data_IF_377497987643
#
_entry.id   IF_377497987643
#
_cell.length_a   1.000
_cell.length_b   1.000
_cell.length_c   1.000
_cell.angle_alpha   90.00
_cell.angle_beta   90.00
_cell.angle_gamma   90.00
#
_symmetry.space_group_name_H-M   'P 1'
#
loop_
_entity.id
_entity.type
_entity.pdbx_description
1 polymer ?
#
# COMPACT_ATOMS: atom_id res chain seq x y z
N UNK A 1 17.12 -34.38 -40.14
CA UNK A 1 16.19 -34.23 -39.17
C UNK A 1 15.91 -35.61 -37.97
N UNK A 2 16.49 -35.27 -37.01
CA UNK A 2 16.72 -36.00 -36.07
C UNK A 2 15.86 -35.40 -35.04
N UNK A 3 14.52 -36.54 -34.75
CA UNK A 3 13.91 -36.16 -33.38
C UNK A 3 14.55 -36.39 -31.99
N UNK A 4 14.45 -35.42 -31.27
CA UNK A 4 15.22 -35.49 -30.18
C UNK A 4 14.44 -36.25 -29.10
N UNK A 5 14.51 -37.70 -28.82
CA UNK A 5 13.31 -38.53 -28.08
C UNK A 5 13.37 -37.78 -26.46
N UNK A 6 12.43 -37.12 -25.93
CA UNK A 6 12.52 -36.79 -24.40
C UNK A 6 12.34 -38.18 -23.38
N UNK A 7 13.53 -37.76 -22.73
CA UNK A 7 12.68 -39.37 -21.80
C UNK A 7 12.57 -38.47 -20.34
N UNK A 8 11.04 -38.64 -20.06
CA UNK A 8 10.69 -38.39 -18.57
C UNK A 8 11.12 -39.82 -17.75
N UNK A 9 12.30 -39.19 -17.06
CA UNK A 9 12.60 -39.90 -15.51
C UNK A 9 11.26 -39.53 -14.72
N UNK A 10 10.71 -39.78 -14.20
CA UNK A 10 10.08 -39.48 -12.96
C UNK A 10 10.68 -39.66 -11.89
N UNK A 11 11.21 -38.65 -11.10
CA UNK A 11 11.27 -38.29 -10.15
C UNK A 11 9.83 -38.04 -9.08
N UNK A 12 9.78 -37.95 -7.88
CA UNK A 12 8.55 -37.73 -7.23
C UNK A 12 9.01 -36.67 -6.29
N UNK A 13 9.01 -35.50 -7.74
CA UNK A 13 8.72 -33.89 -7.18
C UNK A 13 7.81 -34.31 -5.83
N UNK A 14 7.59 -33.56 -4.81
CA UNK A 14 6.50 -32.98 -3.84
C UNK A 14 6.99 -31.44 -4.47
N UNK A 15 5.53 -31.60 -5.44
CA UNK A 15 5.24 -29.76 -5.72
C UNK A 15 5.05 -29.33 -4.79
N UNK A 16 6.12 -28.69 -3.51
CA UNK A 16 5.54 -27.33 -2.56
C UNK A 16 5.25 -26.40 -4.26
N UNK A 17 4.13 -25.99 -4.25
CA UNK A 17 3.49 -24.90 -4.84
C UNK A 17 3.77 -23.49 -4.07
N UNK A 18 5.10 -23.47 -4.03
CA UNK A 18 5.64 -22.08 -3.97
C UNK A 18 4.57 -20.90 -4.73
N UNK A 19 3.53 -20.63 -4.30
CA UNK A 19 3.06 -19.42 -5.06
C UNK A 19 3.96 -18.25 -4.83
N UNK A 20 4.57 -18.42 -5.91
CA UNK A 20 5.49 -16.50 -6.08
C UNK A 20 4.45 -15.71 -6.49
N UNK A 21 3.58 -15.71 -5.77
CA UNK A 21 2.44 -14.00 -5.92
C UNK A 21 3.61 -13.05 -6.26
N UNK A 22 3.29 -13.00 -7.76
CA UNK A 22 4.07 -11.80 -8.00
C UNK A 22 3.95 -10.69 -7.44
N UNK A 23 4.71 -9.99 -6.28
CA UNK A 23 4.85 -8.70 -6.33
C UNK A 23 4.93 -7.63 -7.11
N UNK A 24 3.64 -6.38 -7.19
CA UNK A 24 4.11 -5.31 -7.39
C UNK A 24 4.84 -4.69 -7.28
N UNK A 25 6.15 -4.82 -7.85
CA UNK A 25 7.28 -3.48 -7.65
C UNK A 25 7.25 -2.51 -8.72
N UNK A 26 7.17 -1.24 -8.73
CA UNK A 26 7.38 -0.13 -9.78
C UNK A 26 9.12 -0.14 -9.91
N UNK A 27 9.15 0.07 -11.00
CA UNK A 27 10.37 0.21 -11.49
C UNK A 27 10.84 1.82 -11.05
N UNK A 28 11.87 1.72 -10.60
CA UNK A 28 13.05 2.46 -9.79
C UNK A 28 12.22 3.15 -8.21
N UNK A 29 11.24 2.20 -7.73
CA UNK A 29 11.21 1.90 -6.19
C UNK A 29 12.37 2.00 -5.34
N UNK A 30 12.43 3.43 -4.35
CA UNK A 30 13.87 3.40 -3.33
C UNK A 30 12.66 3.20 -1.93
N UNK A 31 13.89 2.48 -0.97
CA UNK A 31 12.26 2.38 0.51
C UNK A 31 12.65 4.23 0.39
N UNK A 32 11.60 4.73 1.07
CA UNK A 32 11.11 6.08 1.65
C UNK A 32 11.78 6.08 2.55
N UNK A 33 12.47 6.98 3.49
CA UNK A 33 12.50 7.70 4.17
C UNK A 33 11.33 8.50 5.53
N UNK A 34 10.83 7.71 5.90
CA UNK A 34 9.20 7.83 6.49
C UNK A 34 9.21 9.20 6.95
N UNK A 35 8.43 10.36 7.19
CA UNK A 35 8.46 11.73 7.96
C UNK A 35 7.31 11.13 9.08
N UNK A 36 8.31 12.02 10.08
CA UNK A 36 7.68 11.63 11.55
C UNK A 36 6.16 11.88 11.36
N UNK A 37 5.69 12.91 10.50
CA UNK A 37 4.38 13.03 10.35
C UNK A 37 3.60 12.10 10.12
N UNK A 38 3.70 10.95 9.22
CA UNK A 38 3.29 9.91 8.82
C UNK A 38 2.67 8.91 10.61
N UNK A 39 3.32 9.15 11.32
CA UNK A 39 3.00 8.39 12.85
C UNK A 39 1.63 9.29 13.36
N UNK A 40 1.59 10.55 13.20
CA UNK A 40 0.87 11.47 13.47
C UNK A 40 -0.36 11.04 12.68
N UNK A 41 -0.41 11.13 11.44
CA UNK A 41 -1.08 10.55 10.52
C UNK A 41 -1.87 9.12 10.42
N UNK A 42 -1.32 8.15 10.87
CA UNK A 42 -1.51 6.96 11.09
C UNK A 42 -2.30 7.07 12.77
N UNK A 43 -2.20 7.60 13.43
CA UNK A 43 -2.87 7.67 14.88
C UNK A 43 -4.06 7.87 14.60
N UNK A 44 -4.54 9.05 13.61
CA UNK A 44 -5.68 9.51 13.13
C UNK A 44 -6.54 8.50 12.73
N UNK A 45 -6.33 8.01 11.74
CA UNK A 45 -6.59 6.96 11.36
C UNK A 45 -7.54 6.01 12.28
N UNK A 46 -6.54 5.47 12.71
CA UNK A 46 -6.46 4.14 13.82
C UNK A 46 -8.22 4.59 15.05
N UNK A 47 -8.10 6.48 15.24
CA UNK A 47 -8.96 6.79 15.95
C UNK A 47 -10.18 6.85 14.89
N UNK A 48 -10.38 7.17 13.99
CA UNK A 48 -11.40 7.35 13.10
C UNK A 48 -11.95 6.03 12.60
N UNK A 49 -11.24 5.56 11.83
CA UNK A 49 -11.50 3.63 11.45
C UNK A 49 -12.01 2.87 12.80
N UNK A 50 -11.34 3.40 13.97
CA UNK A 50 -11.71 2.39 15.19
C UNK A 50 -11.15 1.09 15.33
N UNK A 51 -10.12 1.06 14.55
CA UNK A 51 -9.04 -0.33 14.40
C UNK A 51 -7.47 0.09 14.85
N UNK A 52 -6.81 -1.12 15.18
CA UNK A 52 -5.40 -0.46 15.99
C UNK A 52 -4.66 -1.38 14.90
N UNK A 53 -3.46 -0.79 15.00
CA UNK A 53 -2.03 -1.56 13.97
C UNK A 53 -0.71 -1.23 14.66
N UNK A 54 0.19 -2.40 14.13
CA UNK A 54 1.44 -1.99 14.52
C UNK A 54 1.51 -1.00 12.90
N UNK A 55 1.88 0.48 13.38
CA UNK A 55 2.66 1.10 12.46
C UNK A 55 4.26 0.19 11.69
N UNK A 56 4.78 0.22 12.26
CA UNK A 56 6.21 -0.37 12.15
C UNK A 56 6.05 -1.37 11.20
N UNK A 57 5.00 -2.26 10.70
CA UNK A 57 5.13 -3.35 9.62
C UNK A 57 5.26 -2.51 8.70
N UNK A 58 4.43 -1.01 7.88
CA UNK A 58 4.56 -0.77 6.85
C UNK A 58 6.08 -0.21 6.35
N UNK A 59 6.09 -0.44 5.13
CA UNK A 59 6.97 -0.48 4.07
C UNK A 59 6.87 0.61 2.83
N UNK A 60 7.27 1.71 3.28
CA UNK A 60 7.02 2.91 2.32
C UNK A 60 8.30 3.09 0.98
N UNK A 61 7.80 3.21 0.19
CA UNK A 61 8.54 3.19 -0.66
C UNK A 61 8.36 4.83 -1.74
N UNK A 62 9.54 5.09 -2.31
CA UNK A 62 9.22 6.64 -3.42
C UNK A 62 9.42 6.11 -4.87
N UNK A 63 8.88 6.72 -5.90
CA UNK A 63 8.89 6.28 -7.07
C UNK A 63 8.97 7.63 -7.87
N UNK A 64 10.33 8.39 -8.80
CA UNK A 64 10.53 9.21 -8.97
C UNK A 64 9.14 9.81 -9.78
N UNK A 65 8.40 11.19 -9.75
CA UNK A 65 8.08 11.83 -10.75
C UNK A 65 6.50 11.88 -9.84
N UNK A 66 5.26 12.60 -10.85
CA UNK A 66 4.05 12.61 -10.30
C UNK A 66 3.16 11.67 -9.96
N UNK A 67 3.37 10.51 -11.55
CA UNK A 67 2.74 8.90 -10.82
C UNK A 67 3.32 8.11 -11.38
N UNK A 68 3.27 6.57 -11.37
CA UNK A 68 4.04 5.65 -11.73
C UNK A 68 3.09 4.64 -12.32
N UNK A 69 3.49 4.01 -12.94
CA UNK A 69 2.83 2.32 -13.58
C UNK A 69 2.39 1.73 -12.67
N UNK A 70 1.17 1.24 -12.77
CA UNK A 70 -0.08 0.50 -12.16
C UNK A 70 -0.85 -0.39 -13.15
N UNK A 71 -1.00 -1.26 -12.71
CA UNK A 71 -1.91 -2.80 -13.43
C UNK A 71 -3.24 -1.93 -13.75
N UNK A 72 -3.96 -0.65 -12.82
CA UNK A 72 -4.95 -0.49 -12.62
C UNK A 72 -5.02 1.06 -14.09
N UNK A 73 -4.11 1.74 -14.50
CA UNK A 73 -3.41 2.95 -14.43
C UNK A 73 -2.43 3.50 -13.51
N UNK A 74 -2.37 4.68 -14.35
CA UNK A 74 -1.25 5.53 -13.63
C UNK A 74 -1.80 5.87 -12.26
N UNK A 75 -0.87 5.39 -11.27
CA UNK A 75 -1.12 5.56 -9.52
C UNK A 75 0.13 7.00 -9.34
N UNK A 76 -0.71 7.77 -8.55
CA UNK A 76 0.16 8.67 -7.23
C UNK A 76 0.20 8.33 -6.23
N UNK A 77 -0.35 7.13 -6.00
CA UNK A 77 0.35 5.86 -4.58
C UNK A 77 -0.47 4.86 -4.90
N UNK A 78 0.35 4.07 -4.18
CA UNK A 78 -0.51 2.56 -4.03
C UNK A 78 0.04 1.54 -2.80
N UNK A 79 -1.60 1.34 -2.33
CA UNK A 79 -1.09 0.11 -1.49
C UNK A 79 -0.89 -1.38 -2.12
N UNK A 80 -0.19 -1.89 -1.27
CA UNK A 80 -0.23 -3.82 -1.85
C UNK A 80 -0.20 -4.04 -0.71
N UNK A 81 -1.18 -5.17 -0.86
CA UNK A 81 -0.61 -6.23 0.56
C UNK A 81 0.42 -7.25 0.67
N UNK A 82 1.06 -7.08 1.61
CA UNK A 82 0.70 -6.83 2.96
C UNK A 82 0.62 -5.62 3.74
N UNK A 83 1.93 -5.04 3.66
CA UNK A 83 2.54 -4.02 3.80
C UNK A 83 2.57 -2.53 3.12
N UNK A 84 2.94 -2.76 1.81
CA UNK A 84 3.77 -2.02 0.74
C UNK A 84 3.10 -0.81 0.94
N UNK A 85 3.53 0.09 0.69
CA UNK A 85 2.75 1.87 0.22
C UNK A 85 4.05 2.46 -1.04
N UNK A 86 3.27 2.09 -1.93
CA UNK A 86 4.47 3.13 -2.91
C UNK A 86 3.44 4.69 -3.07
N UNK A 87 4.36 5.28 -3.05
CA UNK A 87 3.94 7.21 -3.47
C UNK A 87 5.40 7.56 -4.31
N UNK A 88 4.26 7.91 -5.16
CA UNK A 88 5.12 9.08 -6.02
C UNK A 88 5.66 10.29 -5.29
N UNK A 89 7.07 10.45 -6.20
CA UNK A 89 8.00 11.76 -4.79
C UNK A 89 7.21 13.03 -4.86
N UNK A 90 6.32 13.44 -6.08
CA UNK A 90 5.63 14.61 -5.91
C UNK A 90 4.59 14.51 -4.58
N UNK A 91 3.77 13.50 -4.06
CA UNK A 91 3.18 13.35 -3.10
C UNK A 91 3.64 12.47 -1.73
N UNK A 92 4.92 12.51 -1.65
CA UNK A 92 5.18 11.77 0.10
C UNK A 92 4.99 13.03 1.37
N UNK A 93 4.66 14.03 0.32
CA UNK A 93 4.18 15.43 1.87
C UNK A 93 2.45 15.67 1.59
N UNK A 94 1.91 14.95 0.82
CA UNK A 94 0.59 15.58 0.73
C UNK A 94 -0.25 14.54 1.58
N UNK A 95 -0.77 15.13 2.78
CA UNK A 95 -1.19 14.04 3.40
C UNK A 95 -2.06 13.11 3.60
N UNK A 96 -3.41 13.64 2.34
CA UNK A 96 -4.23 13.36 2.11
C UNK A 96 -4.00 11.83 1.30
N UNK A 97 -3.06 11.78 0.42
CA UNK A 97 -2.96 10.54 -0.35
C UNK A 97 -1.92 9.76 -0.10
N UNK A 98 -1.10 10.16 1.32
CA UNK A 98 -0.66 8.99 1.82
C UNK A 98 -1.18 8.64 3.20
N UNK A 99 -2.27 9.72 3.79
CA UNK A 99 -3.62 8.80 4.37
C UNK A 99 -4.41 7.45 4.12
N UNK A 100 -4.84 8.00 2.58
CA UNK A 100 -5.71 7.31 1.63
C UNK A 100 -4.78 5.75 1.99
N UNK A 101 -3.28 5.57 0.89
CA UNK A 101 -2.82 4.65 1.48
C UNK A 101 -2.36 3.91 2.99
N UNK A 102 -2.47 4.21 3.45
CA UNK A 102 -2.59 3.92 5.06
C UNK A 102 -3.64 3.49 5.28
N UNK A 103 -4.83 4.02 5.12
CA UNK A 103 -5.92 3.55 5.07
C UNK A 103 -6.31 2.15 4.56
N UNK A 104 -5.94 1.99 3.13
CA UNK A 104 -6.08 0.73 2.76
C UNK A 104 -5.24 -0.62 3.82
N UNK A 105 -3.79 -0.41 4.47
CA UNK A 105 -3.50 -1.34 5.17
C UNK A 105 -4.31 -1.38 6.51
N UNK A 106 -4.35 -0.11 7.15
CA UNK A 106 -5.33 -0.69 8.11
C UNK A 106 -6.52 -1.60 7.97
N UNK A 107 -7.07 -0.71 7.01
CA UNK A 107 -8.45 -2.35 6.80
C UNK A 107 -8.03 -3.52 6.17
N UNK A 108 -7.00 -3.50 5.84
CA UNK A 108 -6.17 -4.91 4.66
C UNK A 108 -7.14 -5.16 3.58
N UNK A 109 -7.77 -4.10 2.71
CA UNK A 109 -8.22 -4.26 1.59
C UNK A 109 -7.43 -3.09 0.29
N UNK A 110 -7.65 -3.00 -0.54
CA UNK A 110 -7.60 -2.76 -1.96
C UNK A 110 -8.72 -2.37 -2.33
N UNK A 111 -10.16 -2.96 -1.74
CA UNK A 111 -11.13 -1.60 -1.75
C UNK A 111 -11.69 -0.79 -1.20
N UNK A 112 -12.26 0.37 -1.98
CA UNK A 112 -12.64 1.47 -0.88
C UNK A 112 -14.10 1.08 -0.42
N UNK A 113 -14.50 0.96 1.01
CA UNK A 113 -15.68 0.84 1.44
C UNK A 113 -16.08 2.13 1.55
N UNK A 114 -17.21 2.38 1.24
CA UNK A 114 -17.80 3.35 1.62
C UNK A 114 -17.91 4.01 3.15
N UNK A 115 -17.87 3.40 4.13
CA UNK A 115 -18.21 3.85 5.23
C UNK A 115 -16.71 4.15 6.05
N UNK A 116 -15.47 3.82 4.93
CA UNK A 116 -14.72 4.06 5.73
C UNK A 116 -13.57 5.55 4.36
N UNK A 117 -13.84 5.23 3.21
CA UNK A 117 -13.01 5.69 2.05
C UNK A 117 -14.31 7.04 1.46
N UNK A 118 -15.70 7.13 1.71
CA UNK A 118 -16.41 7.65 1.39
C UNK A 118 -16.78 9.12 1.92
N UNK A 119 -17.41 9.87 1.54
CA UNK A 119 -17.44 11.44 2.15
C UNK A 119 -17.29 11.66 3.58
N UNK A 120 -18.00 10.92 4.83
CA UNK A 120 -18.04 10.91 5.98
C UNK A 120 -17.39 9.89 6.68
N UNK A 121 -16.63 9.44 5.81
CA UNK A 121 -15.23 8.49 5.94
C UNK A 121 -13.58 9.18 6.66
N UNK A 122 -12.61 8.00 7.04
CA UNK A 122 -11.62 8.29 7.40
C UNK A 122 -10.22 8.86 6.53
N UNK A 123 -10.86 8.68 5.41
CA UNK A 123 -10.08 9.42 3.95
C UNK A 123 -9.97 10.89 4.34
N UNK A 124 -10.80 11.91 4.48
CA UNK A 124 -11.42 12.82 4.30
C UNK A 124 -11.00 13.77 5.35
N UNK A 125 -9.79 13.50 6.26
CA UNK A 125 -9.17 14.93 7.14
C UNK A 125 -8.47 16.23 6.45
N UNK A 126 -8.87 16.10 4.68
CA UNK A 126 -8.99 17.62 4.18
C UNK A 126 -9.93 19.03 5.13
N UNK A 127 -10.59 18.47 5.86
CA UNK A 127 -11.48 19.77 6.39
C UNK A 127 -12.19 19.79 7.81
N UNK A 128 -11.34 19.02 8.43
CA UNK A 128 -11.80 19.07 10.06
C UNK A 128 -10.72 19.45 11.12
N UNK A 129 -10.47 20.67 11.65
CA UNK A 129 -9.68 20.82 12.71
C UNK A 129 -9.65 19.99 13.67
N UNK A 130 -8.62 20.19 14.14
CA UNK A 130 -8.61 19.42 15.70
C UNK A 130 -9.66 19.51 16.94
N UNK A 131 -10.41 18.40 17.35
CA UNK A 131 -11.48 18.92 18.10
C UNK A 131 -11.43 19.79 19.21
N UNK A 132 -11.48 21.23 19.06
CA UNK A 132 -11.81 22.28 20.22
C UNK A 132 -12.03 21.74 21.27
N UNK A 133 -11.68 20.99 22.70
CA UNK A 133 -12.12 21.14 23.65
C UNK A 133 -10.98 20.41 24.65
N UNK A 134 -9.52 20.69 24.31
CA UNK A 134 -8.72 20.09 25.28
C UNK A 134 -8.54 21.56 25.78
N UNK A 135 -9.07 22.25 26.76
CA UNK A 135 -8.69 22.89 28.00
C UNK A 135 -9.17 22.34 29.01
#
# INVERSE_FOLDING_TARGET
MLARHLRCAAALVVVVFTTASCRFEPDGAAPLDVPDAYRTWWADLERCAQRSADFDRLRFWTVNGETFPCPDGPCAGRWQSPHHIYIAERWINHPALVKHEMLHDLLGTGDHPPATFGPAGCNLFWSRPAPSGAT
#
